data_IF_112520011575
#
_entry.id   IF_112520011575
#
_cell.length_a   1.000
_cell.length_b   1.000
_cell.length_c   1.000
_cell.angle_alpha   90.00
_cell.angle_beta   90.00
_cell.angle_gamma   90.00
#
_symmetry.space_group_name_H-M   'P 1'
#
loop_
_entity.id
_entity.type
_entity.pdbx_description
1 polymer ?
#
# COMPACT_ATOMS: atom_id res chain seq x y z
N UNK A 1 7.79 -48.19 -6.15
CA UNK A 1 8.42 -48.54 -5.10
C UNK A 1 9.71 -47.47 -5.30
N UNK A 2 10.04 -46.34 -4.88
CA UNK A 2 11.77 -45.75 -4.96
C UNK A 2 11.71 -45.85 -3.63
N UNK A 3 12.88 -46.68 -3.79
CA UNK A 3 13.69 -46.95 -2.17
C UNK A 3 14.75 -45.73 -2.32
N UNK A 4 14.79 -44.72 -0.84
CA UNK A 4 15.26 -43.68 -0.47
C UNK A 4 16.55 -44.44 0.26
N UNK A 5 17.80 -44.94 -0.70
CA UNK A 5 18.89 -45.56 -0.10
C UNK A 5 19.24 -44.11 0.90
N UNK A 6 19.40 -44.42 2.27
CA UNK A 6 19.70 -43.77 3.30
C UNK A 6 21.00 -44.15 3.50
N UNK A 7 22.20 -43.02 2.99
CA UNK A 7 23.37 -43.22 3.01
C UNK A 7 23.55 -43.23 4.16
N UNK A 8 24.08 -44.34 5.28
CA UNK A 8 24.83 -43.74 6.69
C UNK A 8 25.81 -43.40 6.87
N UNK A 9 25.92 -42.08 6.28
CA UNK A 9 27.53 -41.22 6.60
C UNK A 9 27.56 -41.20 8.45
N UNK A 10 28.21 -41.77 9.06
CA UNK A 10 27.65 -41.52 10.87
C UNK A 10 27.95 -40.19 11.48
N UNK A 11 27.64 -39.35 10.68
CA UNK A 11 27.87 -37.82 11.30
C UNK A 11 26.43 -37.96 12.20
N UNK A 12 26.93 -37.91 13.59
CA UNK A 12 25.88 -38.12 14.63
C UNK A 12 25.31 -35.96 14.37
N UNK A 13 24.13 -36.31 13.54
CA UNK A 13 23.66 -34.94 13.78
C UNK A 13 23.08 -34.43 14.83
N UNK A 14 24.46 -33.50 15.49
CA UNK A 14 24.29 -32.45 16.66
C UNK A 14 23.23 -32.07 16.27
N UNK A 15 22.26 -31.88 17.32
CA UNK A 15 20.99 -30.79 17.35
C UNK A 15 21.81 -29.52 17.62
N UNK A 16 22.54 -29.19 16.30
CA UNK A 16 22.72 -27.37 16.97
C UNK A 16 21.75 -26.44 17.47
N UNK A 17 22.93 -26.19 18.54
CA UNK A 17 21.59 -24.92 19.52
C UNK A 17 21.14 -23.90 18.77
N UNK A 18 19.96 -23.45 19.17
CA UNK A 18 19.32 -22.12 18.30
C UNK A 18 20.56 -20.65 18.26
N UNK A 19 21.75 -20.61 19.14
CA UNK A 19 22.47 -19.37 19.26
C UNK A 19 23.42 -20.12 17.49
N UNK A 20 23.69 -21.25 17.37
CA UNK A 20 24.31 -21.59 16.55
C UNK A 20 24.03 -21.05 15.14
N UNK A 21 22.61 -21.63 15.08
CA UNK A 21 21.91 -21.63 13.92
C UNK A 21 21.79 -20.48 13.65
N UNK A 22 20.99 -19.22 14.60
CA UNK A 22 21.33 -17.86 14.08
C UNK A 22 22.39 -17.54 13.47
N UNK A 23 23.57 -17.43 14.21
CA UNK A 23 24.84 -17.07 13.70
C UNK A 23 24.48 -17.47 11.99
N UNK A 24 24.71 -19.05 12.25
CA UNK A 24 24.70 -19.45 10.49
C UNK A 24 23.85 -18.81 9.71
N UNK A 25 22.35 -18.55 9.92
CA UNK A 25 21.54 -18.57 9.34
C UNK A 25 21.77 -16.96 8.43
N UNK A 26 22.23 -15.71 10.15
CA UNK A 26 21.97 -14.51 9.76
C UNK A 26 23.30 -13.53 10.09
N UNK A 27 24.31 -14.10 10.65
CA UNK A 27 25.70 -14.11 10.88
C UNK A 27 26.78 -14.03 9.64
N UNK A 28 26.94 -15.17 9.34
CA UNK A 28 27.99 -15.71 8.80
C UNK A 28 27.38 -15.14 7.18
N UNK A 29 28.53 -14.34 6.68
CA UNK A 29 28.61 -13.99 5.34
C UNK A 29 27.90 -12.61 4.99
N UNK A 30 27.46 -12.08 6.36
CA UNK A 30 27.39 -10.76 6.66
C UNK A 30 25.14 -11.04 5.91
N UNK A 31 25.24 -12.21 5.87
CA UNK A 31 22.99 -12.01 5.68
C UNK A 31 22.36 -11.24 6.17
N UNK A 32 22.41 -11.10 7.37
CA UNK A 32 21.49 -10.03 7.73
C UNK A 32 21.54 -9.06 7.41
N UNK A 33 22.36 -8.55 6.67
CA UNK A 33 22.41 -7.00 5.48
C UNK A 33 21.40 -7.06 4.93
N UNK A 34 20.53 -8.23 4.65
CA UNK A 34 19.82 -8.22 3.34
C UNK A 34 18.38 -7.59 3.56
N UNK A 35 18.65 -7.47 5.49
CA UNK A 35 16.55 -7.20 5.95
C UNK A 35 16.55 -6.21 5.64
N UNK A 36 17.91 -5.21 6.15
CA UNK A 36 17.66 -3.50 6.00
C UNK A 36 17.60 -3.02 4.82
N UNK A 37 18.45 -3.83 3.67
CA UNK A 37 18.40 -2.88 2.73
C UNK A 37 17.10 -3.74 1.53
N UNK A 38 16.72 -4.88 1.72
CA UNK A 38 15.06 -5.19 1.54
C UNK A 38 14.19 -4.03 2.33
N UNK A 39 14.04 -3.85 3.30
CA UNK A 39 13.29 -2.70 4.05
C UNK A 39 13.09 -1.66 3.38
N UNK A 40 14.07 -0.65 3.16
CA UNK A 40 14.51 0.17 2.53
C UNK A 40 13.72 0.05 1.10
N UNK A 41 13.87 -0.89 0.40
CA UNK A 41 13.23 -0.55 -1.37
C UNK A 41 11.53 -0.75 -0.76
N UNK A 42 11.04 -1.68 0.28
CA UNK A 42 9.84 -1.75 0.74
C UNK A 42 8.92 -0.35 1.28
N UNK A 43 10.31 0.43 1.69
CA UNK A 43 9.89 1.93 2.23
C UNK A 43 9.64 2.88 0.95
N UNK A 44 10.57 2.51 0.32
CA UNK A 44 10.98 3.51 -0.60
C UNK A 44 9.36 3.18 -1.79
N UNK A 45 9.19 2.18 -2.18
CA UNK A 45 7.79 2.08 -3.01
C UNK A 45 6.33 2.36 -2.44
N UNK A 46 6.37 1.88 -1.12
CA UNK A 46 5.28 2.22 -0.22
C UNK A 46 4.63 3.93 -0.36
N UNK A 47 6.18 4.30 0.03
CA UNK A 47 6.15 5.72 0.34
C UNK A 47 5.96 6.42 -1.10
N UNK A 48 6.60 6.49 -2.20
CA UNK A 48 6.13 6.78 -3.65
C UNK A 48 4.99 6.75 -4.29
N UNK A 49 4.50 5.46 -4.11
CA UNK A 49 3.33 4.48 -4.55
C UNK A 49 1.96 5.21 -3.79
N UNK A 50 2.30 5.83 -2.60
CA UNK A 50 1.06 6.32 -1.78
C UNK A 50 1.17 7.59 -1.61
N UNK A 51 2.31 8.14 -2.52
CA UNK A 51 1.68 9.52 -2.76
C UNK A 51 1.50 9.72 -3.97
N UNK A 52 1.77 8.72 -4.77
CA UNK A 52 0.80 9.03 -6.36
C UNK A 52 -0.65 8.53 -5.90
N UNK A 53 -0.75 7.49 -4.96
CA UNK A 53 -1.85 7.18 -5.03
C UNK A 53 -3.03 8.54 -3.95
N UNK A 54 -2.33 9.21 -3.25
CA UNK A 54 -2.99 10.22 -2.76
C UNK A 54 -3.38 11.54 -3.50
N UNK A 55 -2.46 12.02 -4.53
CA UNK A 55 -2.82 12.73 -5.84
C UNK A 55 -3.86 12.47 -6.67
N UNK A 56 -3.81 10.91 -7.28
CA UNK A 56 -4.60 10.04 -8.24
C UNK A 56 -5.77 10.56 -7.53
N UNK A 57 -6.23 9.46 -6.04
CA UNK A 57 -7.34 9.61 -5.58
C UNK A 57 -7.94 10.94 -5.37
N UNK A 58 -7.26 12.19 -4.90
CA UNK A 58 -7.88 13.02 -4.56
C UNK A 58 -8.49 13.99 -6.15
N UNK A 59 -7.97 13.94 -7.14
CA UNK A 59 -8.61 14.23 -8.44
C UNK A 59 -9.89 13.44 -8.44
N UNK A 60 -10.03 12.06 -8.18
CA UNK A 60 -10.55 11.16 -9.06
C UNK A 60 -11.74 11.68 -7.85
N UNK A 61 -11.52 11.40 -6.74
CA UNK A 61 -12.77 11.79 -5.63
C UNK A 61 -13.52 13.28 -6.02
N UNK A 62 -13.23 14.19 -6.15
CA UNK A 62 -13.46 15.23 -6.56
C UNK A 62 -14.14 15.09 -7.88
N UNK A 63 -13.80 14.53 -8.69
CA UNK A 63 -14.89 14.27 -10.42
C UNK A 63 -15.88 13.32 -9.82
N UNK A 64 -15.88 12.58 -8.87
CA UNK A 64 -17.03 11.47 -8.31
C UNK A 64 -17.91 12.52 -7.61
N UNK A 65 -17.40 12.97 -6.32
CA UNK A 65 -18.34 14.32 -5.88
C UNK A 65 -19.07 15.09 -6.91
N UNK A 66 -18.30 15.75 -7.41
CA UNK A 66 -19.32 17.02 -7.98
C UNK A 66 -19.78 16.20 -9.51
N UNK A 67 -19.64 14.84 -9.67
CA UNK A 67 -20.74 14.55 -10.30
C UNK A 67 -22.39 14.13 -9.42
N UNK A 68 -21.97 13.46 -8.13
CA UNK A 68 -22.84 13.33 -7.43
C UNK A 68 -23.64 13.85 -7.13
N UNK A 69 -23.20 15.29 -6.55
CA UNK A 69 -23.59 16.28 -5.59
C UNK A 69 -23.97 17.79 -6.50
N UNK A 70 -23.72 17.70 -7.65
CA UNK A 70 -24.28 18.71 -8.71
C UNK A 70 -25.15 18.67 -9.40
N UNK A 71 -26.48 19.04 -9.20
CA UNK A 71 -27.27 19.22 -9.91
C UNK A 71 -27.12 19.44 -11.70
N UNK A 72 -26.65 20.79 -11.53
CA UNK A 72 -26.23 21.31 -13.34
C UNK A 72 -25.48 20.03 -13.55
N UNK A 73 -25.38 18.79 -14.15
CA UNK A 73 -24.19 18.32 -14.24
C UNK A 73 -23.98 18.97 -15.71
N UNK A 74 -22.61 19.19 -15.75
CA UNK A 74 -21.71 19.28 -17.29
C UNK A 74 -21.96 17.88 -17.85
N UNK A 75 -22.12 17.83 -19.11
CA UNK A 75 -21.97 16.49 -19.98
C UNK A 75 -20.21 15.73 -20.15
N UNK A 76 -19.06 17.06 -19.40
CA UNK A 76 -17.75 16.66 -19.58
C UNK A 76 -17.78 16.16 -18.10
N UNK A 77 -18.54 16.68 -16.90
CA UNK A 77 -18.42 15.94 -15.74
C UNK A 77 -18.88 14.52 -15.78
N UNK A 78 -19.64 14.19 -16.49
CA UNK A 78 -20.50 12.39 -16.63
C UNK A 78 -19.57 11.93 -17.38
N UNK A 79 -19.11 12.30 -18.30
CA UNK A 79 -18.21 11.67 -18.90
C UNK A 79 -17.11 11.55 -18.08
N UNK A 80 -15.94 11.82 -17.67
CA UNK A 80 -15.23 11.89 -16.34
C UNK A 80 -15.68 10.89 -15.79
N UNK A 81 -16.89 11.14 -14.79
CA UNK A 81 -17.47 10.21 -13.94
C UNK A 81 -17.11 8.98 -14.27
N UNK A 82 -17.71 8.24 -15.62
CA UNK A 82 -17.91 7.31 -16.31
C UNK A 82 -16.30 6.82 -16.24
N UNK A 83 -15.40 7.53 -16.76
CA UNK A 83 -13.77 6.77 -17.49
C UNK A 83 -13.50 6.49 -15.74
N UNK A 84 -13.26 7.53 -14.58
CA UNK A 84 -13.10 6.97 -13.57
C UNK A 84 -13.39 5.75 -13.03
N UNK A 85 -14.71 5.46 -13.41
CA UNK A 85 -15.66 4.25 -12.64
C UNK A 85 -15.33 3.21 -12.99
N UNK A 86 -14.64 3.16 -14.52
CA UNK A 86 -14.11 2.37 -15.14
C UNK A 86 -12.85 2.22 -14.60
N UNK A 87 -11.97 2.92 -14.03
CA UNK A 87 -10.75 3.13 -13.34
C UNK A 87 -10.97 2.12 -12.55
N UNK A 88 -11.81 2.60 -11.37
CA UNK A 88 -11.86 1.93 -10.35
C UNK A 88 -12.04 0.53 -10.18
N UNK A 89 -13.26 0.31 -11.18
CA UNK A 89 -13.63 -1.39 -10.88
C UNK A 89 -12.39 -2.44 -11.93
N UNK A 90 -11.50 -1.82 -12.69
CA UNK A 90 -10.27 -2.65 -13.14
C UNK A 90 -9.22 -2.48 -11.93
N UNK A 91 -9.34 -1.33 -11.35
CA UNK A 91 -7.87 -1.56 -10.31
C UNK A 91 -8.47 -2.55 -9.45
N UNK A 92 -9.33 -1.97 -8.27
CA UNK A 92 -10.51 -3.07 -7.50
C UNK A 92 -10.52 -4.12 -7.89
N UNK A 93 -10.77 -4.43 -8.75
CA UNK A 93 -12.06 -5.79 -9.03
C UNK A 93 -10.69 -6.67 -9.47
N UNK A 94 -9.19 -6.18 -9.55
CA UNK A 94 -8.11 -7.46 -9.92
C UNK A 94 -7.15 -7.23 -9.10
N UNK A 95 -6.47 -8.64 -8.67
CA UNK A 95 -5.45 -9.46 -7.93
C UNK A 95 -4.23 -7.88 -8.15
N UNK A 96 -3.73 -7.09 -7.03
CA UNK A 96 -2.43 -6.21 -7.65
C UNK A 96 -1.70 -6.66 -7.95
N UNK A 97 -1.11 -8.16 -7.66
CA UNK A 97 0.21 -9.06 -8.41
C UNK A 97 0.20 -9.05 -9.37
N UNK A 98 -1.24 -9.48 -10.18
CA UNK A 98 -1.19 -9.48 -11.96
C UNK A 98 -1.12 -8.29 -12.15
N UNK A 99 -1.70 -6.76 -12.08
CA UNK A 99 -1.47 -5.63 -12.47
C UNK A 99 -0.15 -5.45 -12.39
N UNK A 100 0.62 -5.47 -11.54
CA UNK A 100 2.09 -5.67 -11.12
C UNK A 100 2.86 -6.19 -12.51
N UNK A 101 2.20 -7.85 -12.57
CA UNK A 101 3.04 -8.55 -13.75
C UNK A 101 2.88 -8.09 -15.16
N UNK A 102 1.31 -7.44 -14.99
CA UNK A 102 1.27 -6.75 -16.24
C UNK A 102 2.09 -5.16 -16.91
N UNK A 103 2.21 -4.47 -15.62
CA UNK A 103 3.25 -3.55 -16.12
C UNK A 103 4.21 -3.84 -16.40
N UNK A 104 4.51 -4.62 -15.38
CA UNK A 104 6.44 -5.18 -16.05
C UNK A 104 6.61 -5.60 -17.20
N UNK A 105 5.92 -6.98 -17.51
CA UNK A 105 6.28 -7.69 -18.34
C UNK A 105 5.51 -7.04 -19.58
N UNK A 106 4.45 -6.76 -19.82
CA UNK A 106 3.60 -6.25 -20.79
C UNK A 106 3.71 -4.42 -21.60
N UNK A 107 3.36 -3.68 -20.08
CA UNK A 107 3.53 -2.20 -20.86
C UNK A 107 4.31 -1.12 -20.67
N UNK A 108 5.65 -2.03 -19.69
CA UNK A 108 6.83 -1.36 -19.47
C UNK A 108 7.81 -2.20 -20.36
N UNK A 109 7.81 -3.61 -20.64
CA UNK A 109 8.81 -4.56 -21.52
C UNK A 109 9.53 -3.50 -22.27
N UNK A 110 8.90 -2.98 -23.86
CA UNK A 110 9.47 -2.31 -24.90
C UNK A 110 10.54 -1.17 -24.07
N UNK A 111 10.12 -0.50 -22.84
CA UNK A 111 10.73 0.67 -23.06
C UNK A 111 12.13 0.44 -21.90
N UNK A 112 12.86 -0.87 -21.60
CA UNK A 112 12.85 -1.48 -20.02
C UNK A 112 13.12 -1.09 -19.15
N UNK A 113 11.74 -0.37 -18.40
CA UNK A 113 11.72 0.49 -17.17
C UNK A 113 12.21 0.25 -15.82
N UNK A 114 13.11 0.67 -15.30
CA UNK A 114 13.62 0.28 -14.04
C UNK A 114 12.50 -0.49 -13.23
N UNK A 115 12.76 -1.46 -12.51
CA UNK A 115 11.55 -2.45 -11.93
C UNK A 115 11.18 -1.71 -10.46
N UNK A 116 12.18 -0.67 -10.11
CA UNK A 116 11.23 -0.15 -8.85
C UNK A 116 10.58 1.05 -9.44
N UNK A 117 10.23 1.80 -10.70
CA UNK A 117 9.91 2.77 -10.88
C UNK A 117 8.56 2.07 -11.45
N UNK A 118 8.36 0.72 -11.97
CA UNK A 118 7.51 0.19 -12.60
C UNK A 118 6.71 -0.21 -11.61
N UNK A 119 7.15 -0.53 -10.24
CA UNK A 119 6.72 -0.88 -9.20
C UNK A 119 5.67 0.25 -8.63
N UNK A 120 6.48 1.33 -8.25
CA UNK A 120 6.29 2.23 -7.63
C UNK A 120 4.90 3.24 -8.59
N UNK A 121 4.52 3.11 -9.84
CA UNK A 121 3.96 3.42 -10.64
C UNK A 121 2.04 2.36 -10.53
N UNK A 122 2.90 0.87 -10.74
CA UNK A 122 1.49 0.11 -10.50
C UNK A 122 0.62 -0.02 -9.44
N UNK A 123 1.71 0.26 -8.34
CA UNK A 123 1.09 0.21 -6.76
C UNK A 123 0.47 2.08 -6.56
N UNK A 124 1.08 2.68 -7.38
CA UNK A 124 0.36 4.21 -7.29
C UNK A 124 -0.94 3.98 -7.66
N UNK A 125 -1.08 3.42 -9.06
CA UNK A 125 -2.05 3.64 -9.63
C UNK A 125 -3.68 2.78 -9.27
N UNK A 126 -2.83 1.65 -8.42
CA UNK A 126 -3.77 0.75 -7.65
C UNK A 126 -4.10 1.27 -6.63
N UNK A 127 -3.46 1.93 -5.86
CA UNK A 127 -3.65 2.54 -4.25
C UNK A 127 -4.48 4.37 -5.00
N UNK A 128 -4.36 4.67 -6.05
CA UNK A 128 -5.42 6.27 -6.18
C UNK A 128 -6.85 5.46 -6.58
N UNK A 129 -7.40 4.08 -6.90
CA UNK A 129 -8.57 3.90 -6.65
C UNK A 129 -8.50 3.34 -5.20
N UNK A 130 -7.90 3.44 -4.31
CA UNK A 130 -8.93 3.09 -2.74
C UNK A 130 -8.26 4.49 -2.12
N UNK A 131 -7.79 5.27 -2.23
CA UNK A 131 -7.57 6.62 -1.76
C UNK A 131 -9.13 7.15 -2.23
N UNK A 132 -9.29 7.44 -3.61
CA UNK A 132 -10.58 7.81 -4.00
C UNK A 132 -11.55 7.64 -3.23
N UNK A 133 -12.12 6.25 -2.73
CA UNK A 133 -13.16 5.67 -2.17
C UNK A 133 -13.05 6.61 -0.78
N UNK A 134 -11.56 6.36 -0.23
CA UNK A 134 -11.33 6.92 1.15
C UNK A 134 -11.91 8.87 1.08
N UNK A 135 -11.69 9.06 0.20
CA UNK A 135 -11.46 10.75 0.16
C UNK A 135 -12.67 10.90 -0.11
N UNK A 136 -13.85 10.77 -0.63
CA UNK A 136 -15.08 10.36 -1.37
C UNK A 136 -15.77 9.80 -0.22
N UNK A 137 -15.96 8.97 1.02
CA UNK A 137 -16.39 8.71 1.81
C UNK A 137 -16.00 9.51 2.57
N UNK A 138 -14.91 10.35 2.66
CA UNK A 138 -14.87 11.15 3.93
C UNK A 138 -15.56 12.44 4.01
N UNK A 139 -15.81 13.16 1.93
CA UNK A 139 -16.30 14.02 2.31
C UNK A 139 -18.18 13.64 1.97
N UNK A 140 -18.47 12.60 1.68
CA UNK A 140 -20.07 12.25 2.07
C UNK A 140 -20.29 12.10 3.44
N UNK A 141 -19.24 11.91 4.67
CA UNK A 141 -19.31 11.83 5.70
C UNK A 141 -19.77 13.33 6.60
N UNK A 142 -19.70 14.48 5.85
CA UNK A 142 -20.29 15.49 6.16
C UNK A 142 -21.41 15.82 6.11
N UNK A 143 -21.98 16.12 7.30
CA UNK A 143 -23.49 15.89 7.08
C UNK A 143 -24.37 17.11 6.13
N UNK A 144 -24.96 17.08 5.91
CA UNK A 144 -25.56 17.67 4.31
C UNK A 144 -26.32 19.05 4.67
N UNK A 145 -26.32 19.69 6.13
CA UNK A 145 -26.85 20.81 6.54
C UNK A 145 -25.64 21.57 6.61
N UNK A 146 -24.29 20.87 6.48
CA UNK A 146 -23.12 22.04 6.62
C UNK A 146 -23.09 22.69 4.81
N UNK A 147 -23.71 21.71 3.92
CA UNK A 147 -23.41 22.21 2.69
C UNK A 147 -24.76 23.21 2.62
N UNK A 148 -26.05 23.13 3.22
CA UNK A 148 -27.28 24.14 3.05
C UNK A 148 -27.06 24.78 3.83
N UNK A 149 -26.56 25.05 5.08
CA UNK A 149 -25.97 26.61 6.25
C UNK A 149 -24.70 27.33 5.01
N UNK A 150 -23.76 26.49 4.16
CA UNK A 150 -23.44 27.85 3.51
C UNK A 150 -24.01 28.03 1.95
N UNK A 151 -24.96 27.60 1.63
CA UNK A 151 -25.56 28.03 0.63
C UNK A 151 -26.32 28.97 1.19
N UNK A 152 -27.23 28.96 2.47
CA UNK A 152 -28.01 30.01 3.01
C UNK A 152 -27.18 31.70 3.03
N UNK A 153 -26.07 31.53 3.57
CA UNK A 153 -25.09 32.37 3.65
C UNK A 153 -24.68 33.13 2.66
N UNK A 154 -24.83 32.49 1.52
CA UNK A 154 -24.66 32.83 -0.45
C UNK A 154 -23.19 32.36 -0.91
N UNK A 155 -22.54 31.40 0.00
CA UNK A 155 -21.76 30.53 -0.68
C UNK A 155 -22.23 30.45 -1.98
N UNK A 156 -21.07 30.33 -3.39
CA UNK A 156 -20.92 29.16 -4.28
C UNK A 156 -20.90 27.89 -4.19
N UNK A 157 -21.12 27.39 -4.76
CA UNK A 157 -20.58 25.13 -4.25
C UNK A 157 -19.03 25.49 -4.13
N UNK A 158 -18.52 26.22 -4.90
CA UNK A 158 -16.91 25.83 -4.79
C UNK A 158 -16.61 26.53 -3.48
N UNK A 159 -17.25 27.74 -2.97
CA UNK A 159 -16.97 28.19 -2.28
C UNK A 159 -17.40 27.36 -0.79
N UNK A 160 -18.70 26.93 -0.36
CA UNK A 160 -18.78 26.04 0.67
C UNK A 160 -18.15 24.74 0.72
N UNK A 161 -17.62 24.17 -0.92
CA UNK A 161 -17.16 22.55 -0.82
C UNK A 161 -15.35 23.14 -0.31
N UNK A 162 -14.93 24.04 -0.42
CA UNK A 162 -13.40 25.17 -0.22
C UNK A 162 -13.31 24.68 1.46
N UNK A 163 -14.49 25.90 1.78
CA UNK A 163 -14.44 26.32 3.30
C UNK A 163 -15.03 25.70 4.22
N UNK A 164 -15.78 25.12 3.81
CA UNK A 164 -16.90 24.28 4.76
C UNK A 164 -16.51 22.86 4.89
N UNK A 165 -16.91 22.71 3.48
CA UNK A 165 -17.14 20.94 2.96
C UNK A 165 -15.37 20.39 3.65
N UNK A 166 -14.59 20.43 2.28
CA UNK A 166 -13.20 19.81 2.76
C UNK A 166 -12.19 19.85 3.74
N UNK A 167 -12.05 20.91 4.44
CA UNK A 167 -11.25 20.96 5.62
C UNK A 167 -11.70 19.93 6.69
N UNK A 168 -13.38 19.65 6.85
CA UNK A 168 -14.04 18.32 7.28
C UNK A 168 -13.60 17.24 6.79
N UNK A 169 -13.81 17.06 5.80
CA UNK A 169 -13.10 15.68 4.87
C UNK A 169 -12.01 15.09 5.09
N UNK A 170 -10.64 16.01 4.57
CA UNK A 170 -9.97 15.89 4.63
C UNK A 170 -9.56 15.04 6.45
N UNK A 171 -10.17 15.76 7.40
CA UNK A 171 -9.98 15.05 9.09
C UNK A 171 -10.45 13.56 8.64
N UNK A 172 -11.64 13.55 7.97
CA UNK A 172 -12.57 12.49 8.11
C UNK A 172 -11.92 11.55 7.45
N UNK A 173 -11.11 11.53 6.23
CA UNK A 173 -10.16 10.84 5.36
C UNK A 173 -9.19 10.32 5.72
N UNK A 174 -8.40 11.17 7.03
CA UNK A 174 -6.93 11.07 6.80
C UNK A 174 -6.52 9.56 7.52
N UNK A 175 -7.79 9.03 8.41
CA UNK A 175 -7.27 7.57 9.05
C UNK A 175 -7.35 6.38 7.60
N UNK A 176 -8.29 6.64 7.14
CA UNK A 176 -8.46 5.81 5.81
C UNK A 176 -7.00 5.79 5.15
N UNK A 177 -6.94 7.51 4.51
CA UNK A 177 -5.42 7.14 4.03
C UNK A 177 -4.37 6.29 4.44
N UNK A 178 -3.83 6.75 5.45
CA UNK A 178 -2.92 6.04 6.41
C UNK A 178 -3.12 4.48 7.01
N UNK A 179 -4.39 4.19 6.84
CA UNK A 179 -4.04 2.67 7.17
C UNK A 179 -3.93 2.22 4.87
N UNK A 180 -4.61 2.93 4.44
CA UNK A 180 -4.09 2.36 2.68
C UNK A 180 -2.53 2.48 2.52
N UNK A 181 -1.22 3.34 3.26
CA UNK A 181 -0.13 3.23 3.03
C UNK A 181 0.32 1.86 4.03
N UNK A 182 -0.37 1.44 5.21
CA UNK A 182 -0.06 0.33 5.89
C UNK A 182 -0.43 -0.71 5.03
N UNK A 183 -1.36 -1.09 4.05
CA UNK A 183 -1.65 -1.69 3.37
C UNK A 183 -0.91 -2.09 2.34
N UNK A 184 -0.83 -0.79 1.31
CA UNK A 184 0.75 -0.84 -0.06
C UNK A 184 2.03 -1.29 1.19
N UNK A 185 2.60 -1.34 2.25
CA UNK A 185 3.67 -1.63 3.12
C UNK A 185 3.86 -3.17 2.89
N UNK A 186 2.13 -3.69 3.42
CA UNK A 186 2.22 -5.67 2.69
C UNK A 186 2.23 -5.92 1.64
N UNK A 187 1.34 -5.51 0.87
CA UNK A 187 1.37 -5.49 -0.53
C UNK A 187 2.42 -5.38 -1.41
N UNK A 188 3.06 -4.35 -1.08
CA UNK A 188 4.74 -4.56 -1.56
C UNK A 188 5.77 -5.74 -1.32
N UNK A 189 5.25 -6.74 -0.67
CA UNK A 189 5.86 -7.86 -0.77
C UNK A 189 6.06 -8.71 -2.10
N UNK A 190 5.04 -8.47 -2.99
CA UNK A 190 5.43 -9.15 -3.60
C UNK A 190 6.03 -8.56 -5.32
N UNK A 191 6.85 -7.60 -4.60
CA UNK A 191 7.37 -7.17 -6.00
C UNK A 191 9.06 -8.03 -6.03
N UNK A 192 9.47 -8.89 -5.38
CA UNK A 192 10.07 -10.28 -5.50
C UNK A 192 9.49 -10.71 -6.95
N UNK A 193 8.37 -10.71 -7.70
CA UNK A 193 8.09 -11.37 -8.66
C UNK A 193 8.68 -10.54 -10.28
N UNK A 194 9.39 -9.10 -9.92
CA UNK A 194 9.82 -9.03 -11.02
C UNK A 194 11.07 -8.88 -10.97
N UNK A 195 12.15 -9.26 -9.62
CA UNK A 195 13.28 -9.25 -9.82
C UNK A 195 13.52 -8.09 -8.40
N UNK A 196 13.13 -7.58 -7.74
CA UNK A 196 13.32 -6.52 -6.71
C UNK A 196 13.71 -7.46 -5.48
N UNK A 197 14.18 -6.83 -4.80
CA UNK A 197 14.71 -7.18 -3.59
C UNK A 197 14.22 -6.53 -2.54
N UNK A 198 12.59 -6.81 -1.98
CA UNK A 198 12.52 -6.19 -0.96
C UNK A 198 12.29 -6.51 0.48
N UNK A 199 11.64 -6.41 1.42
CA UNK A 199 11.92 -7.11 2.77
C UNK A 199 11.52 -8.67 2.87
N UNK A 200 10.29 -9.10 2.18
CA UNK A 200 10.30 -10.52 1.75
C UNK A 200 11.28 -11.46 0.94
N UNK A 201 11.51 -10.72 -0.08
CA UNK A 201 12.48 -11.85 -1.22
C UNK A 201 13.97 -11.34 -0.45
N UNK A 202 14.19 -10.67 0.85
CA UNK A 202 15.36 -10.57 1.03
C UNK A 202 15.39 -11.94 2.31
N UNK A 203 14.16 -11.93 2.88
CA UNK A 203 14.00 -13.39 3.67
C UNK A 203 14.22 -14.53 3.05
N UNK A 204 13.28 -14.83 1.86
CA UNK A 204 13.92 -16.06 0.86
C UNK A 204 15.29 -15.81 -0.22
N UNK A 205 16.11 -15.08 0.19
CA UNK A 205 17.34 -15.09 -0.31
C UNK A 205 18.03 -15.62 0.50
N UNK A 206 17.91 -15.61 2.04
CA UNK A 206 18.63 -15.93 3.20
C UNK A 206 18.02 -17.71 3.57
N UNK A 207 16.85 -17.30 3.04
CA UNK A 207 16.19 -18.98 3.20
C UNK A 207 16.72 -20.16 2.44
N UNK A 208 17.21 -19.53 0.92
CA UNK A 208 17.76 -20.15 -0.32
C UNK A 208 19.29 -20.37 -0.01
N UNK A 209 19.69 -19.61 0.69
CA UNK A 209 21.48 -19.65 0.90
C UNK A 209 21.78 -20.52 1.97
N UNK A 210 20.44 -20.82 2.84
CA UNK A 210 20.67 -21.47 4.11
C UNK A 210 19.89 -23.01 4.10
N UNK A 211 19.61 -23.08 3.16
CA UNK A 211 18.04 -24.29 3.45
C UNK A 211 17.29 -24.33 4.84
N UNK A 212 17.30 -23.12 5.74
CA UNK A 212 16.55 -22.94 6.74
C UNK A 212 15.69 -22.15 6.54
N UNK A 213 14.03 -22.39 6.97
CA UNK A 213 13.06 -21.54 6.37
C UNK A 213 12.44 -20.69 7.14
N UNK A 214 12.51 -21.99 8.64
CA UNK A 214 11.67 -20.35 9.83
C UNK A 214 12.32 -19.26 10.28
N UNK A 215 13.48 -19.60 10.74
CA UNK A 215 14.31 -18.07 10.82
C UNK A 215 14.11 -17.32 10.59
N UNK A 216 14.72 -17.41 9.02
CA UNK A 216 14.66 -15.95 8.04
C UNK A 216 13.39 -15.21 7.58
N UNK A 217 12.45 -16.54 7.41
CA UNK A 217 10.81 -16.08 7.53
C UNK A 217 9.66 -15.51 8.81
N UNK A 218 10.54 -15.80 9.87
CA UNK A 218 10.41 -15.58 11.16
C UNK A 218 11.02 -14.30 11.34
N UNK A 219 11.68 -13.92 10.90
CA UNK A 219 12.81 -12.53 10.77
C UNK A 219 12.11 -11.92 10.06
N UNK A 220 11.61 -11.77 8.66
CA UNK A 220 10.30 -10.83 8.41
C UNK A 220 9.52 -10.90 8.25
N UNK A 221 8.83 -11.32 9.23
CA UNK A 221 7.66 -11.34 9.69
C UNK A 221 7.31 -10.74 11.08
N UNK A 222 7.78 -10.84 11.64
CA UNK A 222 8.43 -9.84 12.74
C UNK A 222 8.94 -8.40 12.80
N UNK A 223 9.44 -8.01 11.09
CA UNK A 223 10.22 -7.02 11.26
C UNK A 223 8.78 -5.95 10.31
N UNK A 224 8.23 -7.12 9.55
CA UNK A 224 6.91 -6.58 9.33
C UNK A 224 5.73 -5.89 10.16
N UNK A 225 5.44 -7.08 11.77
CA UNK A 225 4.64 -6.73 12.37
C UNK A 225 4.91 -5.58 13.30
N UNK A 226 6.57 -5.37 13.43
CA UNK A 226 6.84 -3.95 13.93
C UNK A 226 6.25 -3.18 13.39
N UNK A 227 7.00 -2.52 12.17
CA UNK A 227 6.33 -1.53 11.50
C UNK A 227 5.19 -1.68 11.49
N UNK A 228 3.99 -2.28 11.32
CA UNK A 228 2.57 -2.25 11.21
C UNK A 228 2.10 -1.99 12.40
N UNK A 229 2.65 -2.58 13.75
CA UNK A 229 1.74 -2.02 14.91
C UNK A 229 2.47 -0.29 15.54
N UNK A 230 3.54 -0.05 15.11
CA UNK A 230 4.30 1.34 15.26
C UNK A 230 3.23 2.19 14.37
N UNK A 231 3.47 1.91 13.08
CA UNK A 231 2.02 2.47 12.05
C UNK A 231 0.44 3.06 12.54
N UNK A 232 0.39 1.74 13.00
CA UNK A 232 -1.02 1.29 13.62
C UNK A 232 -1.30 2.61 14.29
N UNK A 233 -0.29 2.61 15.53
CA UNK A 233 -0.19 3.30 16.93
C UNK A 233 -0.30 4.53 16.60
N UNK A 234 0.35 5.04 15.63
CA UNK A 234 0.78 6.37 14.81
C UNK A 234 -0.84 6.94 14.67
N UNK A 235 -1.48 5.92 13.75
CA UNK A 235 -3.16 6.24 13.03
C UNK A 235 -3.89 6.29 14.51
N UNK A 236 -4.31 5.19 15.46
CA UNK A 236 -4.91 5.58 16.16
C UNK A 236 -4.74 6.67 17.12
N UNK A 237 -3.49 7.41 17.30
CA UNK A 237 -3.41 8.66 17.77
C UNK A 237 -3.63 9.98 17.71
N UNK A 238 -3.88 9.96 16.11
CA UNK A 238 -4.05 11.11 15.06
C UNK A 238 -5.56 10.50 15.51
N UNK A 239 -6.18 9.90 15.05
CA UNK A 239 -8.09 9.40 15.03
C UNK A 239 -8.58 9.74 16.62
N UNK A 240 -7.56 10.01 17.48
CA UNK A 240 -7.99 10.31 18.83
C UNK A 240 -8.05 11.75 19.28
N UNK A 241 -6.95 12.27 18.53
CA UNK A 241 -7.03 13.98 17.99
C UNK A 241 -8.09 14.47 17.13
N UNK A 242 -8.23 13.96 16.29
CA UNK A 242 -8.90 14.43 15.37
C UNK A 242 -10.51 14.22 16.01
N UNK A 243 -10.87 13.66 16.53
CA UNK A 243 -12.25 13.01 17.49
C UNK A 243 -12.36 14.39 18.56
N UNK A 244 -11.42 14.80 18.65
CA UNK A 244 -11.22 15.91 20.10
C UNK A 244 -11.50 17.47 19.92
N UNK A 245 -11.03 17.38 18.46
CA UNK A 245 -11.37 18.93 17.56
C UNK A 245 -12.64 18.90 17.07
N UNK A 246 -13.26 17.62 16.93
CA UNK A 246 -14.51 18.02 16.41
C UNK A 246 -16.05 17.82 17.50
N UNK A 247 -15.70 18.14 18.63
CA UNK A 247 -16.45 18.34 19.70
C UNK A 247 -16.26 19.43 20.45
#
# INVERSE_FOLDING_TARGET
SKQVIIVNTGEKVTKQGFVQKFQQVFIEKGRWKYIPKGLGITILITLFAGLIGIMLGFVFAIIRVANDRNEEKSIGIRILNVLVKIYLTIFRGTPMMVQLLIAYFVVFATVKANPVMTAIIAFGLNSGAYVSEAIRAGIMSVEIGQFEAGRSLGFTYGQTMRHIILPQAVKNSLPAIFNEFIALLKESAIVGYIGLVDLTKAGDIIRSNTYEAFMPLIAVALVYLVIVMFMTSMVGRLERRLKKDAR
#
